data_IF_115050538466
#
_entry.id   IF_115050538466
#
_cell.length_a   1.000
_cell.length_b   1.000
_cell.length_c   1.000
_cell.angle_alpha   90.00
_cell.angle_beta   90.00
_cell.angle_gamma   90.00
#
_symmetry.space_group_name_H-M   'P 1'
#
loop_
_entity.id
_entity.type
_entity.pdbx_description
1 polymer ?
#
# COMPACT_ATOMS: atom_id res chain seq x y z
N UNK A 1 15.55 6.64 19.66
CA UNK A 1 14.20 6.20 20.14
C UNK A 1 14.29 5.02 18.69
N UNK A 2 14.18 3.69 19.17
CA UNK A 2 13.88 2.62 18.57
C UNK A 2 12.44 1.89 18.30
N UNK A 3 11.93 1.70 16.83
CA UNK A 3 11.14 1.39 16.31
C UNK A 3 10.14 0.11 16.10
N UNK A 4 9.79 -1.02 16.40
CA UNK A 4 9.44 -2.25 15.40
C UNK A 4 8.48 -1.70 14.76
N UNK A 5 8.91 -1.95 13.16
CA UNK A 5 7.98 -1.40 11.95
C UNK A 5 7.72 -2.72 10.79
N UNK A 6 5.91 -2.92 10.93
CA UNK A 6 5.76 -4.05 9.80
C UNK A 6 5.03 -3.37 8.66
N UNK A 7 5.92 -3.44 7.61
CA UNK A 7 5.10 -2.67 6.82
C UNK A 7 5.59 -4.02 5.53
N UNK A 8 4.37 -4.68 5.38
CA UNK A 8 4.21 -5.55 4.73
C UNK A 8 3.82 -6.01 3.16
N UNK A 9 3.70 -4.50 2.47
CA UNK A 9 3.39 -4.19 1.27
C UNK A 9 3.91 -3.34 0.78
N UNK A 10 3.90 -3.16 -0.86
CA UNK A 10 4.74 -2.48 -1.74
C UNK A 10 4.21 -0.91 -1.24
N UNK A 11 2.80 -0.78 -0.57
CA UNK A 11 1.86 0.66 -0.48
C UNK A 11 2.75 1.29 0.75
N UNK A 12 2.46 -0.26 1.78
CA UNK A 12 3.08 0.59 3.13
C UNK A 12 3.93 1.09 3.02
N UNK A 13 5.21 0.70 2.43
CA UNK A 13 6.89 1.10 2.32
C UNK A 13 6.83 2.96 1.95
N UNK A 14 5.98 2.97 0.68
CA UNK A 14 6.33 4.20 0.34
C UNK A 14 5.31 5.29 1.42
N UNK A 15 4.69 5.10 1.79
CA UNK A 15 3.68 5.44 3.60
C UNK A 15 4.68 5.72 4.28
N UNK A 16 5.57 4.70 4.76
CA UNK A 16 6.27 4.31 5.49
C UNK A 16 7.52 5.47 5.36
N UNK A 17 8.23 5.53 4.17
CA UNK A 17 9.01 6.90 3.46
C UNK A 17 8.75 8.20 3.54
N UNK A 18 7.36 8.30 3.66
CA UNK A 18 7.17 9.97 3.73
C UNK A 18 6.56 10.10 5.15
N UNK A 19 6.11 9.02 5.73
CA UNK A 19 6.26 9.25 7.57
C UNK A 19 7.27 10.00 7.91
N UNK A 20 8.46 8.88 7.47
CA UNK A 20 9.85 8.74 8.36
C UNK A 20 10.00 10.70 7.98
N UNK A 21 9.97 11.26 6.99
CA UNK A 21 10.42 12.50 6.74
C UNK A 21 9.67 13.79 7.41
N UNK A 22 8.65 13.01 8.39
CA UNK A 22 8.21 14.14 9.65
C UNK A 22 8.44 13.66 10.80
N UNK A 23 9.35 12.41 11.02
CA UNK A 23 10.34 11.54 12.41
C UNK A 23 11.57 12.57 12.11
N UNK A 24 12.08 12.48 13.38
CA UNK A 24 13.38 12.92 14.17
C UNK A 24 14.24 11.72 13.82
N UNK A 25 15.59 12.11 13.32
CA UNK A 25 16.80 10.99 12.88
C UNK A 25 16.73 10.22 13.45
N UNK A 26 17.25 10.43 14.95
CA UNK A 26 17.37 9.51 16.05
C UNK A 26 16.48 8.18 16.16
N UNK A 27 15.54 8.69 15.25
CA UNK A 27 14.52 7.25 15.47
C UNK A 27 15.41 5.60 14.46
N UNK A 28 15.49 4.55 15.10
CA UNK A 28 16.15 3.97 14.17
C UNK A 28 14.53 2.61 14.45
N UNK A 29 14.73 2.35 13.11
CA UNK A 29 13.39 1.30 12.45
C UNK A 29 14.02 0.06 12.69
N UNK A 30 13.48 -1.14 12.85
CA UNK A 30 13.32 -2.50 13.01
C UNK A 30 12.17 -3.38 12.96
N UNK A 31 12.97 -4.77 12.19
CA UNK A 31 11.17 -5.29 11.73
C UNK A 31 11.49 -5.55 9.87
N UNK A 32 10.05 -5.28 9.47
CA UNK A 32 10.23 -6.24 7.82
C UNK A 32 9.49 -4.62 7.56
N UNK A 33 10.53 -4.40 6.12
CA UNK A 33 10.46 -2.79 5.59
C UNK A 33 11.18 -2.75 4.52
N UNK A 34 11.01 -1.65 3.74
CA UNK A 34 12.07 -1.91 2.40
C UNK A 34 13.26 -1.31 3.12
N UNK A 35 14.77 -2.13 2.47
CA UNK A 35 16.09 -1.71 3.19
C UNK A 35 16.53 -0.58 2.82
N UNK A 36 15.78 0.41 1.97
CA UNK A 36 16.00 1.74 1.68
C UNK A 36 15.71 2.79 2.54
N UNK A 37 14.94 2.37 3.87
CA UNK A 37 14.29 3.15 4.82
C UNK A 37 15.16 2.72 6.45
N UNK A 38 15.98 1.30 6.17
CA UNK A 38 17.22 1.28 7.44
C UNK A 38 17.13 -0.06 7.16
N UNK A 39 18.02 -0.50 8.47
CA UNK A 39 18.54 -1.87 8.56
C UNK A 39 17.34 -3.10 8.96
N UNK A 40 16.24 -3.51 8.10
CA UNK A 40 15.04 -4.52 8.49
C UNK A 40 16.05 -5.94 8.89
N UNK A 41 15.22 -6.37 9.50
CA UNK A 41 15.16 -7.88 9.85
C UNK A 41 14.99 -8.62 8.68
N UNK A 42 14.49 -8.54 8.30
CA UNK A 42 13.52 -9.10 6.96
C UNK A 42 13.55 -8.09 5.57
N UNK A 43 14.29 -7.65 4.25
CA UNK A 43 13.56 -6.90 3.46
C UNK A 43 12.24 -7.34 2.65
N UNK A 44 11.47 -6.58 2.29
CA UNK A 44 10.57 -6.95 1.51
C UNK A 44 10.30 -7.22 0.40
N UNK A 45 11.73 -6.70 -0.28
CA UNK A 45 11.93 -7.14 -1.84
C UNK A 45 12.42 -8.66 -1.70
N UNK A 46 13.11 -8.93 -0.63
CA UNK A 46 13.80 -10.28 -0.41
C UNK A 46 12.23 -11.38 -0.27
N UNK A 47 11.33 -11.01 0.84
CA UNK A 47 10.30 -11.90 0.59
C UNK A 47 9.60 -11.74 -0.96
N UNK A 48 9.63 -10.66 -1.45
CA UNK A 48 8.40 -10.60 -3.08
C UNK A 48 9.22 -11.90 -3.78
N UNK A 49 10.63 -11.96 -3.82
CA UNK A 49 11.44 -12.95 -4.86
C UNK A 49 11.19 -14.50 -4.23
N UNK A 50 11.05 -14.66 -3.07
CA UNK A 50 11.03 -15.95 -2.25
C UNK A 50 9.82 -16.56 -2.77
N UNK A 51 8.74 -16.12 -3.62
CA UNK A 51 8.24 -17.15 -4.70
C UNK A 51 7.60 -17.89 -4.18
N UNK A 52 6.65 -18.09 -3.15
CA UNK A 52 6.87 -19.22 -2.27
C UNK A 52 5.39 -20.21 -3.23
N UNK A 53 5.95 -21.28 -3.71
CA UNK A 53 4.94 -22.11 -4.73
C UNK A 53 3.53 -22.93 -3.63
N UNK A 54 4.60 -23.55 -2.37
CA UNK A 54 3.77 -23.99 -1.06
C UNK A 54 3.01 -22.85 -0.31
N UNK A 55 1.57 -23.18 -0.02
CA UNK A 55 0.90 -22.40 0.90
C UNK A 55 0.83 -22.55 2.53
N UNK A 56 1.65 -24.13 2.42
CA UNK A 56 1.95 -24.64 3.67
C UNK A 56 3.38 -23.60 4.43
N UNK A 57 4.43 -23.64 3.19
CA UNK A 57 5.65 -23.18 3.93
C UNK A 57 5.81 -21.69 3.74
N UNK A 58 4.40 -21.13 3.24
CA UNK A 58 4.17 -19.67 3.19
C UNK A 58 3.16 -19.02 4.81
N UNK A 59 2.22 -20.35 5.13
CA UNK A 59 1.98 -19.87 6.24
C UNK A 59 3.13 -20.39 7.83
N UNK A 60 3.82 -21.18 7.80
CA UNK A 60 4.96 -21.35 8.46
C UNK A 60 5.65 -20.30 8.94
N UNK A 61 6.09 -19.87 7.42
CA UNK A 61 7.07 -18.84 7.62
C UNK A 61 6.21 -17.50 7.88
N UNK A 62 5.20 -17.07 7.85
CA UNK A 62 4.53 -16.00 8.40
C UNK A 62 3.83 -15.99 10.02
N UNK A 63 4.21 -17.40 10.39
CA UNK A 63 4.19 -17.64 11.96
C UNK A 63 5.36 -17.16 12.54
N UNK A 64 6.50 -17.83 11.65
CA UNK A 64 8.21 -17.93 12.53
C UNK A 64 8.42 -16.15 12.26
N UNK A 65 7.79 -15.48 11.43
CA UNK A 65 8.87 -13.87 11.21
C UNK A 65 7.21 -13.13 12.31
N UNK A 66 5.93 -13.92 12.77
CA UNK A 66 5.63 -13.05 13.82
C UNK A 66 6.12 -13.05 15.07
N UNK A 67 6.76 -14.30 14.98
CA UNK A 67 7.55 -15.02 16.84
C UNK A 67 8.66 -14.15 16.64
N UNK A 68 9.58 -13.94 15.32
CA UNK A 68 11.08 -13.23 15.65
C UNK A 68 10.47 -11.81 15.60
N UNK A 69 9.83 -10.73 15.14
CA UNK A 69 9.22 -9.77 15.48
C UNK A 69 8.71 -9.56 16.98
N UNK A 70 7.86 -10.51 17.69
CA UNK A 70 7.65 -10.21 18.78
C UNK A 70 8.91 -10.24 19.93
N UNK A 71 9.95 -11.25 19.41
CA UNK A 71 10.80 -11.49 20.27
C UNK A 71 11.99 -9.96 19.90
N UNK A 72 11.73 -9.32 18.76
CA UNK A 72 12.79 -8.26 18.61
C UNK A 72 12.04 -7.24 19.55
N UNK A 73 10.35 -6.98 19.65
CA UNK A 73 10.21 -5.79 20.48
C UNK A 73 10.16 -5.43 21.89
N UNK A 74 10.64 -7.11 22.33
CA UNK A 74 11.40 -6.43 23.72
C UNK A 74 12.26 -5.33 23.79
N UNK A 75 13.25 -5.41 22.70
CA UNK A 75 14.07 -3.71 22.63
C UNK A 75 13.95 -2.71 21.72
N UNK A 76 12.69 -2.47 22.07
CA UNK A 76 12.03 -1.79 21.07
C UNK A 76 11.31 -0.76 22.39
N UNK A 77 11.04 0.12 22.10
CA UNK A 77 10.24 1.80 22.57
C UNK A 77 9.14 1.62 22.03
N UNK A 78 8.87 1.43 20.56
CA UNK A 78 7.56 1.23 20.21
C UNK A 78 7.07 0.43 19.02
N UNK A 79 5.89 0.09 18.87
CA UNK A 79 5.81 -0.93 17.91
C UNK A 79 4.74 -0.19 16.94
N UNK A 80 5.00 0.07 15.54
CA UNK A 80 4.25 0.97 14.34
C UNK A 80 4.10 -0.51 13.61
N UNK A 81 2.21 -0.32 13.34
CA UNK A 81 2.06 -1.37 12.03
C UNK A 81 1.34 -0.82 10.97
N UNK A 82 1.61 -1.26 9.76
CA UNK A 82 0.83 -0.36 8.32
C UNK A 82 0.31 -1.47 7.90
N UNK A 83 -0.96 -1.06 7.52
CA UNK A 83 -1.91 -1.84 6.74
C UNK A 83 -1.51 -3.37 6.58
N UNK A 84 -1.99 -3.91 5.75
CA UNK A 84 -1.26 -5.09 5.91
C UNK A 84 -2.17 -6.05 6.94
N UNK A 85 -3.53 -6.45 7.38
CA UNK A 85 -4.57 -6.46 8.90
C UNK A 85 -4.70 -7.60 9.01
N UNK A 86 -4.15 -8.79 7.56
CA UNK A 86 -4.04 -10.26 7.75
C UNK A 86 -2.93 -10.92 8.73
N UNK A 87 -1.93 -10.15 9.14
CA UNK A 87 -1.08 -10.06 9.39
C UNK A 87 -0.44 -9.05 10.91
N UNK A 88 -0.77 -7.74 10.59
CA UNK A 88 -0.56 -6.99 11.88
C UNK A 88 -1.57 -7.27 12.81
N UNK A 89 -3.05 -7.68 12.44
CA UNK A 89 -3.61 -7.80 13.58
C UNK A 89 -3.26 -9.35 14.87
N UNK A 90 -2.75 -10.33 13.90
CA UNK A 90 -2.49 -11.72 14.57
C UNK A 90 -1.38 -11.22 15.37
N UNK A 91 -0.17 -10.54 14.60
CA UNK A 91 0.69 -9.79 15.32
C UNK A 91 0.56 -8.75 16.87
N UNK A 92 -0.46 -7.96 16.33
CA UNK A 92 -0.73 -6.94 17.36
C UNK A 92 -0.78 -7.92 18.17
N UNK A 93 -2.03 -8.72 18.50
CA UNK A 93 -2.56 -9.80 19.23
C UNK A 93 -1.68 -10.08 20.45
N UNK A 94 -0.68 -10.61 19.77
CA UNK A 94 0.39 -11.40 20.08
C UNK A 94 1.65 -10.39 21.44
N UNK A 95 1.69 -9.59 20.35
CA UNK A 95 2.50 -8.39 21.07
C UNK A 95 2.25 -7.64 22.24
N UNK A 96 0.50 -7.62 22.61
CA UNK A 96 -0.51 -7.02 23.31
C UNK A 96 -0.30 -8.03 24.53
N UNK A 97 -0.33 -9.87 24.22
CA UNK A 97 -0.40 -10.99 25.31
C UNK A 97 1.34 -10.98 25.79
N UNK A 98 1.83 -10.56 25.10
CA UNK A 98 3.43 -10.87 25.66
C UNK A 98 3.90 -9.60 26.42
N UNK A 99 3.80 -8.39 26.11
CA UNK A 99 4.02 -7.05 26.21
C UNK A 99 2.90 -6.03 26.63
N UNK A 100 2.04 -6.42 28.02
CA UNK A 100 0.72 -6.02 28.09
C UNK A 100 0.92 -4.21 28.15
N UNK A 101 2.13 -3.37 28.32
CA UNK A 101 2.00 -1.98 28.17
C UNK A 101 2.87 -1.20 27.38
N UNK A 102 3.28 -2.39 26.09
CA UNK A 102 3.75 -1.74 24.64
C UNK A 102 2.95 -0.54 24.17
N UNK A 103 3.20 0.55 23.18
CA UNK A 103 2.83 0.74 22.70
C UNK A 103 2.64 0.63 21.62
N UNK A 104 1.53 0.49 20.76
CA UNK A 104 1.21 -0.01 19.61
C UNK A 104 0.35 0.52 18.56
N UNK A 105 0.95 1.03 17.66
CA UNK A 105 0.37 2.59 16.85
C UNK A 105 -0.35 1.52 15.55
N UNK A 106 -1.31 1.48 14.85
CA UNK A 106 -2.06 0.92 13.55
C UNK A 106 -1.83 2.12 12.98
N UNK A 107 -0.97 2.10 12.25
CA UNK A 107 -0.97 3.38 10.97
C UNK A 107 -2.00 2.40 9.66
N UNK A 108 -2.76 3.34 8.93
CA UNK A 108 -3.58 2.78 7.56
C UNK A 108 -4.35 2.19 8.20
N UNK A 109 -5.58 2.26 9.04
CA UNK A 109 -7.11 0.94 9.35
C UNK A 109 -6.81 0.48 8.67
N UNK A 110 -7.36 -1.07 8.41
CA UNK A 110 -7.97 -1.86 7.37
C UNK A 110 -9.53 -1.02 7.44
N UNK A 111 -10.00 -1.38 6.18
CA UNK A 111 -11.30 -0.82 5.88
C UNK A 111 -12.51 -1.36 6.58
N UNK A 112 -12.76 -1.71 7.73
CA UNK A 112 -13.75 -2.52 8.78
C UNK A 112 -14.88 -1.41 8.58
N UNK A 113 -14.92 -0.18 7.76
CA UNK A 113 -15.97 -0.21 7.53
C UNK A 113 -16.78 -0.34 6.54
N UNK A 114 -16.19 -0.65 5.67
CA UNK A 114 -16.67 -1.43 3.96
C UNK A 114 -16.86 -3.14 4.39
N UNK A 115 -16.17 -3.77 5.47
CA UNK A 115 -16.34 -5.22 5.15
C UNK A 115 -15.70 -5.47 6.63
N UNK A 116 -16.12 -6.35 7.33
CA UNK A 116 -15.18 -7.14 8.27
C UNK A 116 -15.41 -6.32 9.78
N UNK A 117 -16.07 -6.09 10.36
CA UNK A 117 -16.30 -5.09 11.27
C UNK A 117 -15.80 -5.43 12.49
N UNK A 118 -15.77 -6.52 13.02
CA UNK A 118 -14.78 -7.57 13.89
C UNK A 118 -13.33 -7.32 13.94
N UNK A 119 -12.69 -6.58 12.63
CA UNK A 119 -11.20 -5.77 12.97
C UNK A 119 -11.36 -4.55 13.85
N UNK A 120 -12.64 -4.20 14.22
CA UNK A 120 -12.91 -3.03 14.98
C UNK A 120 -12.34 -3.52 16.25
N UNK A 121 -12.86 -4.37 17.01
CA UNK A 121 -12.95 -4.93 17.90
C UNK A 121 -11.13 -5.57 18.35
N UNK A 122 -10.70 -5.81 17.38
CA UNK A 122 -9.44 -6.42 17.61
C UNK A 122 -8.43 -5.34 17.59
N UNK A 123 -8.51 -4.13 17.01
CA UNK A 123 -8.10 -2.43 17.03
C UNK A 123 -7.93 -2.45 18.17
N UNK A 124 -9.09 -1.92 18.35
CA UNK A 124 -9.46 -1.40 19.95
C UNK A 124 -8.71 -2.11 21.06
N UNK A 125 -8.57 -3.89 20.94
CA UNK A 125 -7.93 -4.21 21.79
C UNK A 125 -6.60 -4.59 22.18
N UNK A 126 -6.09 -4.36 20.78
CA UNK A 126 -4.78 -4.64 21.34
C UNK A 126 -3.40 -3.70 20.90
N UNK A 127 -4.28 -2.51 20.47
CA UNK A 127 -3.44 -1.48 20.19
C UNK A 127 -4.06 -0.27 20.72
N UNK A 128 -2.74 0.97 21.21
CA UNK A 128 -3.35 1.23 22.03
C UNK A 128 -3.45 3.09 21.38
N UNK A 129 -2.95 2.96 19.87
CA UNK A 129 -3.26 4.28 18.59
C UNK A 129 -3.48 3.57 18.01
N UNK A 130 -4.73 4.26 16.99
CA UNK A 130 -5.35 4.04 15.75
C UNK A 130 -5.41 5.23 14.90
N UNK A 131 -3.90 5.40 13.96
CA UNK A 131 -4.29 6.42 12.68
C UNK A 131 -4.87 6.07 11.69
N UNK A 132 -6.03 6.79 11.50
CA UNK A 132 -7.06 6.88 10.34
C UNK A 132 -6.45 7.88 9.59
N UNK A 133 -6.93 7.17 7.78
CA UNK A 133 -6.68 8.12 6.94
C UNK A 133 -7.85 8.89 5.97
N UNK A 134 -8.94 7.89 6.47
CA UNK A 134 -10.10 8.86 6.31
C UNK A 134 -10.69 9.36 7.20
N UNK A 135 -11.58 10.85 7.08
CA UNK A 135 -12.25 11.29 7.94
C UNK A 135 -13.43 11.04 8.54
N UNK A 136 -14.19 9.80 8.17
CA UNK A 136 -15.37 9.22 8.36
C UNK A 136 -14.99 7.74 9.14
N UNK A 137 -13.90 7.26 9.20
CA UNK A 137 -13.00 5.91 9.57
C UNK A 137 -13.40 6.06 11.35
N UNK A 138 -13.25 7.22 11.62
CA UNK A 138 -13.60 6.97 12.92
C UNK A 138 -14.99 6.92 13.90
N UNK A 139 -15.78 7.02 12.88
CA UNK A 139 -17.33 6.67 13.50
C UNK A 139 -17.75 5.29 13.94
N UNK A 140 -17.13 4.24 13.42
CA UNK A 140 -17.27 2.86 13.80
C UNK A 140 -16.42 2.41 14.94
N UNK A 141 -15.75 3.58 15.11
CA UNK A 141 -14.89 2.77 16.42
C UNK A 141 -15.30 3.60 17.89
N UNK A 142 -15.66 2.78 19.40
CA UNK A 142 -16.61 2.49 20.13
C UNK A 142 -15.50 3.82 20.86
N UNK A 143 -14.12 3.33 20.81
CA UNK A 143 -12.88 3.91 22.03
C UNK A 143 -13.07 5.08 20.94
N UNK A 144 -13.04 6.30 21.25
CA UNK A 144 -12.89 7.25 20.45
C UNK A 144 -11.16 7.84 20.78
N UNK A 145 -10.90 8.00 22.16
CA UNK A 145 -9.51 8.50 22.52
C UNK A 145 -8.33 7.79 21.94
N UNK A 146 -8.79 6.57 21.00
CA UNK A 146 -7.07 5.58 20.55
C UNK A 146 -7.55 5.86 19.13
N UNK A 147 -8.42 6.47 18.55
CA UNK A 147 -8.12 6.88 17.03
C UNK A 147 -8.44 8.71 16.52
N UNK A 148 -7.19 8.75 15.98
CA UNK A 148 -6.83 10.06 15.77
C UNK A 148 -6.88 9.73 14.12
N UNK A 149 -8.16 10.98 13.21
CA UNK A 149 -7.14 11.25 11.84
C UNK A 149 -5.90 11.99 11.43
N UNK A 150 -5.12 11.04 10.58
CA UNK A 150 -4.17 11.54 10.51
C UNK A 150 -3.62 12.14 8.94
N UNK A 151 -4.67 12.47 8.06
CA UNK A 151 -4.88 12.89 6.85
C UNK A 151 -4.34 11.51 5.75
N UNK A 152 -5.13 11.62 4.51
CA UNK A 152 -4.01 10.51 3.98
C UNK A 152 -2.97 11.07 3.60
N UNK A 153 -1.62 10.24 3.15
CA UNK A 153 -0.52 10.30 3.27
C UNK A 153 -0.40 10.19 1.33
N UNK A 154 -0.92 9.68 0.62
CA UNK A 154 -1.22 10.35 -0.90
C UNK A 154 -1.06 11.97 -1.50
N UNK A 155 -1.78 12.58 -0.09
CA UNK A 155 -1.20 14.09 -0.17
C UNK A 155 -0.27 14.83 -0.14
N UNK A 156 0.64 13.71 0.30
CA UNK A 156 1.92 14.07 0.99
C UNK A 156 2.99 13.60 -0.55
N UNK A 157 2.25 12.42 -1.19
CA UNK A 157 2.88 11.87 -1.93
C UNK A 157 2.82 12.74 -3.72
N UNK A 158 1.90 13.13 -3.88
CA UNK A 158 1.51 13.79 -5.05
C UNK A 158 1.69 15.44 -5.10
N UNK A 159 2.54 15.00 -5.88
CA UNK A 159 3.48 16.61 -6.38
C UNK A 159 2.48 18.09 -6.94
N UNK A 160 1.56 17.52 -7.76
CA UNK A 160 0.78 18.34 -8.30
C UNK A 160 -0.99 17.90 -8.34
N UNK A 161 -1.43 18.80 -8.26
CA UNK A 161 -3.04 18.40 -8.83
C UNK A 161 -2.96 19.05 -10.14
N UNK A 162 -4.48 18.69 -10.53
CA UNK A 162 -4.96 19.54 -11.67
C UNK A 162 -5.96 20.40 -11.82
N UNK A 163 -5.82 21.91 -12.02
CA UNK A 163 -6.71 22.76 -12.13
C UNK A 163 -7.80 22.68 -12.37
N UNK A 164 -7.76 22.13 -14.26
CA UNK A 164 -8.94 22.10 -15.26
C UNK A 164 -8.48 21.04 -15.44
N UNK A 165 -10.10 20.86 -16.48
CA UNK A 165 -10.02 19.77 -17.28
C UNK A 165 -9.50 19.56 -18.58
N UNK A 166 -8.43 18.50 -18.90
CA UNK A 166 -7.67 18.50 -20.08
C UNK A 166 -8.39 18.14 -20.75
N UNK A 167 -8.11 18.85 -22.13
CA UNK A 167 -9.02 18.38 -23.64
C UNK A 167 -7.73 17.72 -24.09
N UNK A 168 -6.86 16.95 -24.01
CA UNK A 168 -5.48 16.96 -24.38
C UNK A 168 -5.27 15.67 -25.70
N UNK A 169 -6.75 14.92 -25.80
CA UNK A 169 -6.96 13.73 -26.39
C UNK A 169 -6.00 12.39 -25.97
N UNK A 170 -5.34 12.58 -24.31
CA UNK A 170 -4.77 11.68 -23.64
C UNK A 170 -5.78 10.86 -23.31
N UNK A 171 -5.63 9.54 -22.97
CA UNK A 171 -6.39 8.65 -22.41
C UNK A 171 -5.65 7.51 -21.44
N UNK A 172 -5.53 7.39 -20.28
CA UNK A 172 -4.80 6.56 -19.55
C UNK A 172 -5.24 5.21 -18.54
N UNK A 173 -4.37 4.50 -19.39
CA UNK A 173 -5.18 2.85 -19.30
C UNK A 173 -3.75 2.76 -17.54
N UNK A 174 -4.62 2.15 -16.17
CA UNK A 174 -3.97 1.62 -15.59
C UNK A 174 -4.43 0.48 -14.89
N UNK A 175 -3.84 -0.62 -15.43
CA UNK A 175 -4.34 -2.38 -15.53
C UNK A 175 -4.31 -2.80 -13.63
N UNK A 176 -3.99 -2.16 -13.27
CA UNK A 176 -3.35 -2.65 -11.79
C UNK A 176 -1.85 -3.02 -11.90
N UNK A 177 -1.46 -3.39 -10.81
CA UNK A 177 0.17 -4.20 -10.29
C UNK A 177 -0.10 -5.75 -10.21
N UNK A 178 -1.31 -6.43 -10.40
CA UNK A 178 -1.12 -7.50 -9.99
C UNK A 178 -1.45 -8.45 -11.36
N UNK A 179 -0.76 -9.55 -11.77
CA UNK A 179 -0.95 -10.84 -12.92
C UNK A 179 -2.22 -10.88 -13.14
N UNK A 180 -2.81 -11.15 -12.47
CA UNK A 180 -4.07 -11.64 -12.62
C UNK A 180 -5.30 -10.28 -13.00
N UNK A 181 -5.24 -8.90 -12.05
CA UNK A 181 -5.47 -7.64 -13.17
C UNK A 181 -5.04 -7.39 -14.18
N UNK A 182 -3.88 -7.44 -14.72
CA UNK A 182 -3.21 -7.10 -15.62
C UNK A 182 -4.33 -8.25 -17.29
N UNK A 183 -3.89 -9.13 -16.80
CA UNK A 183 -4.55 -10.34 -17.48
C UNK A 183 -5.63 -10.08 -18.19
N UNK A 184 -6.67 -10.16 -16.96
CA UNK A 184 -8.06 -9.68 -16.86
C UNK A 184 -8.06 -8.26 -17.67
N UNK A 185 -7.81 -6.91 -17.73
CA UNK A 185 -8.00 -5.63 -18.04
C UNK A 185 -7.62 -5.26 -19.01
N UNK A 186 -6.32 -6.09 -19.89
CA UNK A 186 -5.25 -5.98 -20.97
C UNK A 186 -6.55 -5.69 -22.16
N UNK A 187 -7.11 -6.79 -22.04
CA UNK A 187 -8.09 -7.37 -23.29
C UNK A 187 -9.37 -6.42 -23.70
N UNK A 188 -9.65 -6.23 -22.33
CA UNK A 188 -10.78 -4.99 -22.38
C UNK A 188 -10.22 -3.70 -22.76
N UNK A 189 -9.31 -3.05 -22.22
CA UNK A 189 -8.40 -1.83 -22.55
C UNK A 189 -8.29 -1.73 -24.52
N UNK A 190 -7.39 -3.19 -25.09
CA UNK A 190 -7.43 -3.38 -25.93
C UNK A 190 -8.78 -3.43 -27.67
N UNK A 191 -9.46 -3.38 -26.16
CA UNK A 191 -11.32 -3.31 -27.40
C UNK A 191 -11.77 -1.85 -27.06
N UNK A 192 -11.36 -1.25 -25.74
CA UNK A 192 -11.78 -0.01 -25.79
C UNK A 192 -10.70 0.85 -27.12
N UNK A 193 -9.84 1.08 -26.88
CA UNK A 193 -9.07 1.46 -27.96
C UNK A 193 -9.62 1.70 -29.19
N UNK A 194 -9.67 0.60 -30.07
CA UNK A 194 -10.93 0.37 -31.53
C UNK A 194 -12.22 1.04 -30.93
N UNK A 195 -12.99 1.53 -30.13
CA UNK A 195 -13.98 2.18 -29.60
C UNK A 195 -14.04 3.54 -29.68
N UNK A 196 -13.06 4.13 -29.34
CA UNK A 196 -12.44 5.58 -28.93
C UNK A 196 -11.42 6.19 -30.03
N UNK A 197 -11.71 5.81 -31.10
CA UNK A 197 -10.55 6.36 -32.50
C UNK A 197 -9.78 7.46 -32.38
N UNK A 198 -8.64 7.87 -32.77
CA UNK A 198 -8.53 9.10 -33.03
C UNK A 198 -7.93 9.87 -31.32
N UNK A 199 -7.31 9.15 -30.57
CA UNK A 199 -6.76 9.63 -28.90
C UNK A 199 -5.55 8.72 -28.89
N UNK A 200 -4.70 9.45 -28.42
CA UNK A 200 -3.26 8.81 -27.37
C UNK A 200 -3.59 8.40 -26.36
N UNK A 201 -3.13 6.91 -26.57
CA UNK A 201 -3.36 6.03 -25.49
C UNK A 201 -2.23 5.26 -24.67
N UNK A 202 -2.32 5.64 -23.41
CA UNK A 202 -1.18 5.89 -22.31
C UNK A 202 -0.49 4.67 -21.70
N UNK A 203 -0.50 3.71 -21.39
CA UNK A 203 -0.19 2.53 -20.85
C UNK A 203 0.16 2.70 -19.61
N UNK A 204 0.03 2.88 -18.21
CA UNK A 204 0.75 3.42 -17.14
C UNK A 204 1.24 1.73 -16.89
N UNK A 205 2.79 1.45 -16.96
CA UNK A 205 3.72 0.44 -15.84
C UNK A 205 4.08 0.69 -14.99
N UNK A 206 4.20 0.00 -13.80
CA UNK A 206 4.97 -0.02 -13.01
C UNK A 206 6.68 0.32 -13.20
N UNK A 207 7.13 1.15 -12.38
CA UNK A 207 8.38 1.30 -12.97
C UNK A 207 9.36 0.48 -12.31
N UNK A 208 9.18 -0.79 -11.43
CA UNK A 208 9.89 -1.77 -11.02
C UNK A 208 9.72 -2.87 -11.87
N UNK A 209 8.83 -3.23 -13.28
CA UNK A 209 8.60 -4.52 -14.12
C UNK A 209 9.82 -3.99 -15.25
N UNK A 210 10.45 -5.30 -15.03
CA UNK A 210 11.14 -5.54 -16.09
C UNK A 210 10.66 -5.61 -17.45
N UNK A 211 11.34 -5.23 -18.68
CA UNK A 211 10.43 -5.66 -20.22
C UNK A 211 10.34 -7.30 -20.36
N UNK A 212 11.18 -8.22 -19.82
CA UNK A 212 10.89 -9.32 -20.11
C UNK A 212 9.42 -9.70 -18.95
N UNK A 213 9.43 -8.92 -17.85
CA UNK A 213 8.20 -9.55 -17.42
C UNK A 213 6.59 -8.79 -18.22
N UNK A 214 6.92 -7.30 -18.22
CA UNK A 214 5.81 -6.79 -19.05
C UNK A 214 5.56 -7.14 -20.00
N UNK A 215 6.41 -7.81 -21.19
CA UNK A 215 6.16 -8.82 -22.41
C UNK A 215 5.68 -9.90 -21.98
N UNK A 216 6.23 -11.17 -20.84
CA UNK A 216 5.29 -12.02 -20.60
C UNK A 216 3.68 -12.18 -20.16
N UNK A 217 3.53 -10.53 -19.54
CA UNK A 217 1.90 -10.23 -18.29
C UNK A 217 1.06 -9.37 -19.18
N UNK A 218 1.40 -8.53 -19.68
CA UNK A 218 0.68 -7.59 -20.45
C UNK A 218 0.58 -7.87 -22.26
N UNK A 219 1.59 -9.14 -22.66
CA UNK A 219 1.44 -9.41 -24.14
C UNK A 219 2.20 -8.18 -25.23
N UNK A 220 1.23 -8.37 -26.24
CA UNK A 220 1.58 -7.62 -27.13
C UNK A 220 0.61 -6.23 -26.82
N UNK A 221 1.14 -5.36 -26.60
CA UNK A 221 0.43 -3.93 -26.26
C UNK A 221 0.21 -2.84 -27.24
N UNK A 222 0.05 -3.17 -28.55
CA UNK A 222 -0.50 -2.39 -29.73
C UNK A 222 0.21 -1.35 -29.94
N UNK A 223 -1.58 -0.32 -29.71
CA UNK A 223 -1.15 0.95 -30.21
C UNK A 223 -1.23 1.77 -28.91
N UNK A 224 -0.49 1.08 -27.64
CA UNK A 224 0.11 1.86 -26.09
C UNK A 224 1.03 2.41 -26.03
N UNK A 225 1.12 3.84 -26.01
CA UNK A 225 2.52 4.49 -25.27
C UNK A 225 2.54 4.19 -23.88
N UNK A 226 3.67 3.52 -23.70
CA UNK A 226 4.30 3.45 -22.65
C UNK A 226 4.73 4.54 -21.54
N UNK A 227 4.00 5.28 -20.50
CA UNK A 227 4.47 5.51 -19.01
C UNK A 227 4.95 5.01 -18.27
N UNK A 228 6.01 5.23 -17.46
CA UNK A 228 6.52 4.83 -15.75
C UNK A 228 5.80 5.88 -14.92
N UNK A 229 5.63 7.20 -15.48
CA UNK A 229 5.11 7.71 -14.19
C UNK A 229 3.80 7.92 -14.09
N UNK A 230 3.12 7.74 -13.16
CA UNK A 230 1.73 7.25 -13.08
C UNK A 230 0.74 8.99 -13.19
N UNK A 231 1.61 9.49 -12.12
CA UNK A 231 1.30 11.33 -11.75
C UNK A 231 1.52 12.06 -13.06
N UNK A 232 2.20 11.80 -13.79
CA UNK A 232 2.55 12.69 -15.00
C UNK A 232 1.22 12.36 -16.18
N UNK A 233 1.01 10.87 -15.98
CA UNK A 233 0.37 10.86 -16.97
C UNK A 233 -1.10 10.57 -16.56
N UNK A 234 -1.86 11.14 -15.35
CA UNK A 234 -2.84 11.17 -15.13
C UNK A 234 -2.74 13.14 -15.04
N UNK A 235 -1.74 13.86 -14.50
CA UNK A 235 -2.09 15.26 -14.89
C UNK A 235 -2.73 15.71 -16.31
N UNK A 236 -1.83 14.91 -17.52
CA UNK A 236 -1.96 15.21 -19.00
C UNK A 236 -3.07 14.60 -19.24
N UNK A 237 -3.79 13.96 -18.44
CA UNK A 237 -5.29 12.83 -19.08
C UNK A 237 -6.40 13.52 -19.12
N UNK A 238 -7.36 13.37 -20.21
CA UNK A 238 -8.35 13.63 -20.34
C UNK A 238 -9.49 12.45 -19.87
N UNK A 239 -8.98 11.19 -20.07
CA UNK A 239 -10.05 10.64 -18.86
C UNK A 239 -8.75 9.33 -18.56
N UNK A 240 -8.93 8.60 -18.36
CA UNK A 240 -8.76 7.12 -17.23
C UNK A 240 -9.46 5.88 -16.91
N UNK A 241 -9.00 4.76 -17.46
CA UNK A 241 -9.60 4.13 -16.96
C UNK A 241 -8.52 3.12 -16.21
N UNK A 242 -8.76 2.82 -14.83
CA UNK A 242 -8.18 2.36 -13.85
C UNK A 242 -8.48 1.23 -13.03
N UNK A 243 -8.00 0.12 -12.67
CA UNK A 243 -8.21 -1.05 -12.12
C UNK A 243 -8.40 -0.82 -10.62
N UNK A 244 -9.05 -0.73 -9.73
CA UNK A 244 -9.73 -0.65 -8.50
C UNK A 244 -8.77 -0.61 -7.54
N UNK A 245 -8.66 -0.04 -6.84
CA UNK A 245 -7.48 -0.20 -5.79
C UNK A 245 -7.16 1.48 -5.31
N UNK A 246 -5.35 1.68 -4.71
CA UNK A 246 -5.67 3.14 -4.07
C UNK A 246 -4.86 3.76 -5.85
N UNK A 247 -4.87 3.32 -6.50
CA UNK A 247 -5.01 4.28 -8.07
C UNK A 247 -6.07 4.54 -8.21
N UNK A 248 -7.09 4.30 -7.53
CA UNK A 248 -8.42 5.36 -8.33
C UNK A 248 -8.71 6.38 -7.18
N UNK A 249 -8.01 5.92 -5.92
CA UNK A 249 -7.95 7.38 -5.36
C UNK A 249 -6.75 8.55 -5.15
N UNK A 250 -5.78 7.94 -5.95
CA UNK A 250 -4.54 8.37 -5.97
C UNK A 250 -5.48 9.72 -7.53
N UNK A 251 -5.75 8.80 -8.14
CA UNK A 251 -6.24 9.63 -9.87
C UNK A 251 -7.50 11.04 -9.66
N UNK A 252 -8.31 10.03 -8.77
CA UNK A 252 -9.17 11.40 -7.95
C UNK A 252 -8.81 12.68 -7.34
N UNK A 253 -7.66 12.34 -6.61
CA UNK A 253 -6.57 13.49 -6.10
C UNK A 253 -6.23 14.06 -6.74
N UNK A 254 -5.60 13.61 -8.24
CA UNK A 254 -5.23 14.50 -9.09
C UNK A 254 -6.02 15.58 -9.78
N UNK A 255 -6.92 15.06 -10.24
CA UNK A 255 -8.11 15.44 -10.55
C UNK A 255 -9.31 14.73 -12.12
#
# INVERSE_FOLDING_TARGET
MRVLVSAMETSSNIHLKELKKYLDDDIEFVGVFDKELGNPLYDLSSLAIMGFVDALKKLRFFFRLRDELVELAKDCDKVLLLDSSGFNLPLAKKLRETYPNKEIIYYILPQAWAWKRKRVIALEKYCTKLCSILPFESEIYNDKSKITYVGHPLLDEIPKFKNELSNSGKIVFMPGSRKTEIKNLMPVFKDLIKKIPNKDYILVIPSKFSDEYIKKVYGDIGDFKISKNAHEALLEAEYAFICSGTATLEAALIG
#
